data_IF_917459553636
#
_entry.id   IF_917459553636
#
_cell.length_a   1.000
_cell.length_b   1.000
_cell.length_c   1.000
_cell.angle_alpha   90.00
_cell.angle_beta   90.00
_cell.angle_gamma   90.00
#
_symmetry.space_group_name_H-M   'P 1'
#
loop_
_entity.id
_entity.type
_entity.pdbx_description
1 polymer ?
#
# COMPACT_ATOMS: atom_id res chain seq x y z
N UNK A 1 -17.63 6.82 2.21
CA UNK A 1 -16.40 7.57 1.36
C UNK A 1 -15.25 5.97 0.62
N UNK A 2 -15.96 6.02 -0.02
CA UNK A 2 -14.97 4.52 -1.12
C UNK A 2 -13.69 5.03 -1.40
N UNK A 3 -13.80 6.27 -2.48
CA UNK A 3 -12.87 6.89 -3.36
C UNK A 3 -11.45 6.70 -2.85
N UNK A 4 -11.83 7.18 -1.68
CA UNK A 4 -10.12 7.63 -0.75
C UNK A 4 -9.31 6.71 -0.35
N UNK A 5 -10.20 5.46 0.55
CA UNK A 5 -9.43 4.04 0.27
C UNK A 5 -8.88 3.30 -0.76
N UNK A 6 -9.87 3.65 -1.88
CA UNK A 6 -9.12 2.95 -3.24
C UNK A 6 -8.08 3.79 -3.86
N UNK A 7 -8.00 5.02 -3.76
CA UNK A 7 -7.12 6.09 -4.11
C UNK A 7 -5.62 5.73 -3.34
N UNK A 8 -6.10 5.19 -1.49
CA UNK A 8 -4.68 5.09 -1.11
C UNK A 8 -4.24 3.97 -1.44
N UNK A 9 -5.34 2.31 -1.50
CA UNK A 9 -4.82 1.56 -2.24
C UNK A 9 -3.92 1.48 -3.80
N UNK A 10 -4.56 2.08 -4.19
CA UNK A 10 -3.48 2.40 -5.38
C UNK A 10 -2.27 3.43 -5.62
N UNK A 11 -2.27 4.27 -4.47
CA UNK A 11 -1.06 5.05 -3.90
C UNK A 11 -0.17 3.96 -3.71
N UNK A 12 -0.14 2.99 -2.88
CA UNK A 12 0.96 1.81 -2.62
C UNK A 12 1.24 0.98 -3.58
N UNK A 13 0.29 0.44 -4.53
CA UNK A 13 0.52 -0.22 -5.68
C UNK A 13 1.68 0.55 -6.34
N UNK A 14 1.65 1.52 -6.71
CA UNK A 14 1.94 2.92 -7.58
C UNK A 14 3.95 2.96 -6.76
N UNK A 15 3.79 3.32 -5.79
CA UNK A 15 5.17 3.09 -4.64
C UNK A 15 5.73 2.36 -4.87
N UNK A 16 4.98 0.71 -5.01
CA UNK A 16 5.80 -0.43 -4.86
C UNK A 16 6.91 -0.19 -6.45
N UNK A 17 5.78 -0.14 -7.16
CA UNK A 17 6.23 -0.14 -8.81
C UNK A 17 7.64 0.80 -8.99
N UNK A 18 7.36 1.97 -8.29
CA UNK A 18 8.47 3.03 -8.09
C UNK A 18 9.93 2.49 -7.44
N UNK A 19 10.29 1.31 -7.14
CA UNK A 19 11.70 0.52 -6.94
C UNK A 19 12.19 0.03 -8.26
N UNK A 20 11.62 -0.03 -8.87
CA UNK A 20 11.54 -0.57 -10.46
C UNK A 20 12.47 0.36 -11.24
N UNK A 21 12.16 1.46 -11.18
CA UNK A 21 12.62 2.90 -11.58
C UNK A 21 14.11 3.39 -10.84
N UNK A 22 14.74 2.77 -9.68
CA UNK A 22 15.82 3.26 -9.07
C UNK A 22 14.70 3.92 -8.10
N UNK A 23 14.01 3.90 -7.90
CA UNK A 23 13.37 4.67 -6.60
C UNK A 23 12.97 4.23 -5.25
N UNK A 24 13.09 4.67 -4.48
CA UNK A 24 13.36 3.94 -2.55
C UNK A 24 11.95 3.05 -2.81
N UNK A 25 11.74 2.78 -0.83
CA UNK A 25 10.14 2.68 -0.90
C UNK A 25 9.99 0.69 -0.49
N UNK A 26 9.46 -0.26 -0.37
CA UNK A 26 8.97 -1.50 -0.06
C UNK A 26 9.90 -2.31 -1.13
N UNK A 27 8.74 -2.04 -2.11
CA UNK A 27 9.54 -2.64 -3.37
C UNK A 27 10.63 -2.97 -3.63
N UNK A 28 11.83 -2.43 -2.89
CA UNK A 28 13.20 -2.70 -3.26
C UNK A 28 13.67 -3.71 -2.66
N UNK A 29 12.93 -4.46 -1.53
CA UNK A 29 13.54 -5.86 -1.22
C UNK A 29 12.65 -6.88 -2.32
N UNK A 30 11.51 -6.77 -3.20
CA UNK A 30 11.12 -7.59 -4.35
C UNK A 30 12.46 -7.33 -5.46
N UNK A 31 12.71 -6.21 -5.41
CA UNK A 31 13.70 -5.96 -6.66
C UNK A 31 14.94 -6.48 -6.72
N UNK A 32 15.85 -6.26 -4.93
CA UNK A 32 16.70 -7.15 -4.80
C UNK A 32 16.73 -9.01 -5.22
N UNK A 33 15.49 -9.43 -4.91
CA UNK A 33 14.88 -10.93 -4.82
C UNK A 33 15.06 -11.02 -6.73
N UNK A 34 14.82 -10.04 -7.32
CA UNK A 34 14.97 -10.30 -8.70
C UNK A 34 16.04 -10.28 -9.12
N UNK A 35 17.01 -9.52 -8.40
CA UNK A 35 18.89 -9.52 -8.84
C UNK A 35 19.26 -10.42 -8.60
N UNK A 36 18.82 -10.70 -7.31
CA UNK A 36 19.58 -11.98 -7.19
C UNK A 36 19.19 -13.58 -7.44
N UNK A 37 17.77 -13.60 -8.55
CA UNK A 37 17.24 -14.81 -8.60
C UNK A 37 16.66 -15.78 -7.55
N UNK A 38 16.62 -14.80 -6.83
CA UNK A 38 16.00 -15.64 -5.18
C UNK A 38 14.71 -15.33 -4.92
N UNK A 39 13.64 -16.63 -5.72
CA UNK A 39 12.33 -16.48 -5.47
C UNK A 39 11.83 -16.40 -4.22
N UNK A 40 12.58 -16.52 -2.64
CA UNK A 40 12.18 -16.86 -1.54
C UNK A 40 12.43 -15.16 -1.12
N UNK A 41 13.18 -14.51 -2.20
CA UNK A 41 13.57 -12.90 -1.14
C UNK A 41 12.53 -12.07 -1.98
N UNK A 42 12.17 -12.38 -3.48
CA UNK A 42 10.79 -11.61 -4.32
C UNK A 42 9.10 -11.80 -3.64
N UNK A 43 9.39 -13.42 -3.23
CA UNK A 43 8.43 -13.52 -2.07
C UNK A 43 8.17 -12.97 -0.55
N UNK A 44 8.99 -12.82 0.29
CA UNK A 44 9.29 -11.68 1.36
C UNK A 44 9.06 -10.65 1.28
N UNK A 45 9.46 -10.05 0.23
CA UNK A 45 9.04 -8.44 0.01
C UNK A 45 7.74 -8.37 -0.35
N UNK A 46 7.38 -9.68 -1.67
CA UNK A 46 5.42 -9.20 -2.14
C UNK A 46 5.09 -9.64 -0.31
N UNK A 47 4.88 -10.54 0.22
CA UNK A 47 4.28 -10.41 1.41
C UNK A 47 4.21 -9.22 2.15
N UNK A 48 5.58 -8.56 2.47
CA UNK A 48 5.73 -7.26 3.53
C UNK A 48 4.95 -5.81 2.35
N UNK A 49 5.03 -6.09 1.23
CA UNK A 49 4.02 -4.98 0.81
C UNK A 49 2.54 -5.22 0.79
N UNK A 50 2.41 -6.27 0.81
CA UNK A 50 0.77 -7.12 1.05
C UNK A 50 0.35 -6.52 2.50
N UNK A 51 0.77 -7.04 3.58
CA UNK A 51 0.42 -6.49 5.05
C UNK A 51 0.74 -4.99 4.75
N UNK A 52 1.54 -4.17 4.55
CA UNK A 52 1.67 -3.17 4.71
C UNK A 52 0.11 -2.25 3.69
N UNK A 53 0.39 -2.87 2.71
CA UNK A 53 -1.37 -2.34 1.89
C UNK A 53 -2.60 -2.40 2.64
N UNK A 54 -2.89 -3.82 3.29
CA UNK A 54 -4.09 -4.32 4.43
C UNK A 54 -3.94 -3.39 5.59
N UNK A 55 -2.59 -2.84 6.06
CA UNK A 55 -2.28 -2.15 7.18
C UNK A 55 -3.10 -0.76 6.66
N UNK A 56 -2.75 -0.20 5.30
CA UNK A 56 -3.28 1.06 5.32
C UNK A 56 -4.72 1.57 5.00
N UNK A 57 -5.06 0.16 4.26
CA UNK A 57 -6.85 -0.29 4.00
C UNK A 57 -7.64 -0.09 5.28
N UNK A 58 -7.31 -0.96 6.55
CA UNK A 58 -7.41 -0.65 7.73
C UNK A 58 -7.25 0.43 7.88
N UNK A 59 -6.61 0.81 8.29
CA UNK A 59 -6.16 2.34 8.96
C UNK A 59 -7.39 3.56 8.29
N UNK A 60 -7.46 3.59 7.28
CA UNK A 60 -8.67 4.00 6.23
C UNK A 60 -10.02 3.86 7.05
N UNK A 61 -10.24 2.29 6.88
CA UNK A 61 -11.72 2.13 7.46
C UNK A 61 -12.14 2.07 9.17
N UNK A 62 -11.13 2.36 9.80
CA UNK A 62 -10.77 2.47 11.18
C UNK A 62 -11.39 4.06 11.16
N UNK A 63 -10.37 5.18 10.66
CA UNK A 63 -10.20 6.17 10.26
C UNK A 63 -11.97 6.67 9.87
N UNK A 64 -12.57 5.96 8.99
CA UNK A 64 -13.60 6.36 8.30
C UNK A 64 -14.60 5.65 9.60
N UNK A 65 -14.43 4.76 10.46
CA UNK A 65 -15.50 4.58 11.12
C UNK A 65 -14.93 5.21 12.73
N UNK A 66 -14.32 6.08 13.28
CA UNK A 66 -13.55 6.81 13.95
C UNK A 66 -14.37 8.23 13.92
N UNK A 67 -14.14 8.70 12.60
CA UNK A 67 -14.73 10.04 12.10
C UNK A 67 -16.03 10.32 12.13
N UNK A 68 -16.30 11.35 13.40
CA UNK A 68 -17.84 11.37 13.24
C UNK A 68 -18.44 11.98 12.02
N UNK A 69 -19.64 11.55 11.95
CA UNK A 69 -20.61 12.07 10.23
C UNK A 69 -20.82 13.11 10.01
N UNK A 70 -19.63 14.15 10.98
CA UNK A 70 -19.71 15.34 10.78
C UNK A 70 -19.72 16.09 9.26
N UNK A 71 -19.17 15.60 8.60
CA UNK A 71 -19.31 15.67 7.25
C UNK A 71 -20.28 15.40 6.20
N UNK A 72 -21.41 15.12 6.84
CA UNK A 72 -22.99 15.83 6.48
C UNK A 72 -23.09 16.94 6.74
N UNK A 73 -23.03 17.87 5.30
CA UNK A 73 -22.82 18.90 4.79
C UNK A 73 -23.93 18.94 4.46
N UNK A 74 -25.06 20.33 5.40
CA UNK A 74 -26.33 20.23 4.75
C UNK A 74 -27.04 20.56 3.40
N UNK A 75 -27.89 20.06 2.70
CA UNK A 75 -28.19 19.65 1.61
C UNK A 75 -27.94 21.00 0.29
#
# INVERSE_FOLDING_TARGET
MNGVRIAAVQLVATATIAALAGGGGLGRIITAGFNLASTPQVVAGAVLVAVFALIVEGVFEAAERLAPYWARGPR
#
